data_IF_211340015560
#
_entry.id   IF_211340015560
#
_cell.length_a   1.000
_cell.length_b   1.000
_cell.length_c   1.000
_cell.angle_alpha   90.00
_cell.angle_beta   90.00
_cell.angle_gamma   90.00
#
_symmetry.space_group_name_H-M   'P 1'
#
loop_
_entity.id
_entity.type
_entity.pdbx_description
1 polymer ?
#
# COMPACT_ATOMS: atom_id res chain seq x y z
N UNK A 1 -5.14 17.48 -8.03
CA UNK A 1 -4.85 17.09 -6.94
C UNK A 1 -6.27 17.06 -6.31
N UNK A 2 -7.23 16.00 -5.70
CA UNK A 2 -8.47 16.22 -5.33
C UNK A 2 -7.92 15.87 -3.73
N UNK A 3 -9.28 16.34 -2.71
CA UNK A 3 -8.64 16.46 -1.70
C UNK A 3 -9.16 14.80 -0.90
N UNK A 4 -8.45 14.57 0.38
CA UNK A 4 -8.16 13.34 0.51
C UNK A 4 -9.56 13.23 1.32
N UNK A 5 -10.16 12.72 1.55
CA UNK A 5 -11.75 12.09 2.25
C UNK A 5 -11.72 11.04 3.30
N UNK A 6 -11.71 10.95 4.30
CA UNK A 6 -11.48 9.38 4.97
C UNK A 6 -13.05 9.55 5.96
N UNK A 7 -13.75 8.67 5.96
CA UNK A 7 -14.60 8.02 6.74
C UNK A 7 -14.41 6.80 7.84
N UNK A 8 -14.24 6.91 8.98
CA UNK A 8 -14.08 5.75 9.88
C UNK A 8 -15.54 5.00 10.97
N UNK A 9 -15.50 3.78 11.33
CA UNK A 9 -16.47 3.11 11.70
C UNK A 9 -15.41 2.37 13.11
N UNK A 10 -15.84 2.59 14.08
CA UNK A 10 -15.70 1.80 15.25
C UNK A 10 -16.65 1.42 15.88
N UNK A 11 -16.05 0.32 16.68
CA UNK A 11 -17.30 -0.62 17.31
C UNK A 11 -16.02 -1.22 18.64
N UNK A 12 -16.27 -1.34 19.62
CA UNK A 12 -15.20 -1.45 20.79
C UNK A 12 -16.13 -2.24 22.20
N UNK A 13 -15.62 -3.20 22.73
CA UNK A 13 -16.55 -4.16 23.95
C UNK A 13 -15.35 -3.73 25.17
N UNK A 14 -15.18 -3.40 26.06
CA UNK A 14 -15.08 -4.02 27.45
C UNK A 14 -15.75 -4.73 28.24
N UNK A 15 -14.70 -5.77 29.03
CA UNK A 15 -14.81 -6.82 29.57
C UNK A 15 -13.83 -6.68 30.99
N UNK A 16 -14.62 -6.80 32.26
CA UNK A 16 -13.75 -6.85 33.16
C UNK A 16 -14.50 -7.97 33.96
N UNK A 17 -13.48 -8.38 34.72
CA UNK A 17 -13.73 -10.10 35.51
C UNK A 17 -12.65 -9.60 36.63
N UNK A 18 -12.63 -8.94 37.87
CA UNK A 18 -12.37 -8.47 39.07
C UNK A 18 -10.75 -8.06 38.46
N UNK A 19 -9.95 -8.73 38.74
CA UNK A 19 -8.18 -8.50 38.39
C UNK A 19 -8.05 -8.73 37.12
N UNK A 20 -8.64 -8.93 36.27
CA UNK A 20 -8.81 -8.86 34.43
C UNK A 20 -9.42 -8.46 34.14
N UNK A 21 -9.01 -7.30 32.93
CA UNK A 21 -9.26 -6.53 32.00
C UNK A 21 -9.27 -7.15 30.53
N UNK A 22 -9.83 -7.01 29.71
CA UNK A 22 -9.98 -7.21 28.55
C UNK A 22 -11.12 -6.55 27.30
N UNK A 23 -10.36 -5.68 26.84
CA UNK A 23 -10.58 -4.48 25.52
C UNK A 23 -10.93 -5.69 24.21
N UNK A 24 -11.84 -5.14 23.49
CA UNK A 24 -11.39 -5.80 21.86
C UNK A 24 -12.03 -4.44 21.27
N UNK A 25 -11.32 -3.46 20.04
CA UNK A 25 -12.01 -2.78 19.60
C UNK A 25 -11.92 -3.38 17.60
N UNK A 26 -12.75 -3.25 16.77
CA UNK A 26 -13.32 -3.34 15.25
C UNK A 26 -12.48 -1.79 14.79
N UNK A 27 -11.97 -1.57 14.12
CA UNK A 27 -12.00 -0.36 13.26
C UNK A 27 -11.66 -0.45 11.53
N UNK A 28 -12.72 0.31 11.10
CA UNK A 28 -12.65 0.20 9.40
C UNK A 28 -12.88 1.92 9.05
N UNK A 29 -11.44 2.30 8.61
CA UNK A 29 -11.35 3.28 8.06
C UNK A 29 -11.55 3.64 6.28
N UNK A 30 -12.34 3.66 5.16
CA UNK A 30 -12.06 4.19 4.15
C UNK A 30 -11.32 5.46 4.05
N UNK A 31 -10.43 5.54 2.37
CA UNK A 31 -10.25 6.61 2.34
C UNK A 31 -10.33 6.77 1.04
N UNK A 32 -11.01 8.07 0.56
CA UNK A 32 -10.91 8.07 -0.88
C UNK A 32 -10.12 9.25 -1.22
N UNK A 33 -9.48 9.18 -2.80
CA UNK A 33 -8.73 10.39 -3.19
C UNK A 33 -7.27 10.12 -2.35
N UNK A 34 -6.96 9.16 -1.84
CA UNK A 34 -5.84 8.77 -1.21
C UNK A 34 -4.72 9.36 -1.77
N UNK A 35 -3.64 11.03 -0.99
CA UNK A 35 -2.43 10.98 -1.84
C UNK A 35 -1.82 9.85 -1.40
N UNK A 36 -1.03 9.25 -2.17
CA UNK A 36 0.40 7.98 -2.66
C UNK A 36 1.25 8.44 -3.78
N UNK A 37 2.64 7.82 -3.07
CA UNK A 37 3.23 8.28 -4.31
C UNK A 37 3.28 7.26 -5.37
N UNK A 38 3.94 8.63 -6.36
CA UNK A 38 3.53 7.60 -7.60
C UNK A 38 4.90 7.37 -7.69
N UNK A 39 5.17 5.88 -7.98
CA UNK A 39 6.53 5.32 -7.92
C UNK A 39 6.98 4.87 -9.33
N UNK A 40 8.32 4.73 -9.94
CA UNK A 40 8.74 4.60 -11.10
C UNK A 40 8.26 3.45 -12.12
N UNK A 41 8.30 2.15 -11.34
CA UNK A 41 6.84 1.60 -12.06
C UNK A 41 5.72 1.41 -11.90
N UNK A 42 5.28 2.52 -11.66
CA UNK A 42 3.56 2.75 -12.35
C UNK A 42 3.71 4.07 -13.31
N UNK A 43 4.53 4.45 -13.63
CA UNK A 43 4.95 5.10 -14.46
C UNK A 43 5.09 4.90 -15.60
N UNK A 44 6.08 3.84 -15.82
CA UNK A 44 6.38 2.95 -16.69
C UNK A 44 5.40 1.85 -17.47
N UNK A 45 4.26 1.51 -16.09
CA UNK A 45 3.44 0.63 -17.02
C UNK A 45 2.44 1.34 -17.37
N UNK A 46 1.77 2.80 -17.09
CA UNK A 46 1.55 3.48 -17.96
C UNK A 46 1.99 3.81 -19.39
N UNK A 47 2.77 4.44 -19.67
CA UNK A 47 4.18 4.99 -20.48
C UNK A 47 3.88 3.20 -21.38
N UNK A 48 3.84 2.42 -21.17
CA UNK A 48 4.09 0.88 -21.57
C UNK A 48 2.62 0.45 -22.32
N UNK A 49 1.81 0.71 -21.33
CA UNK A 49 -0.08 0.69 -21.46
C UNK A 49 -0.20 1.73 -23.05
N UNK A 50 0.25 2.78 -22.83
CA UNK A 50 -0.39 4.12 -23.55
C UNK A 50 0.86 3.57 -24.98
N UNK A 51 1.52 3.15 -25.09
CA UNK A 51 2.56 2.90 -26.15
C UNK A 51 1.68 1.55 -26.67
N UNK A 52 0.87 0.46 -26.15
CA UNK A 52 0.49 -0.07 -26.77
C UNK A 52 -0.29 -0.09 -27.43
N UNK A 53 -1.58 0.96 -26.92
CA UNK A 53 -2.95 1.32 -27.44
C UNK A 53 -2.43 2.05 -28.83
N UNK A 54 -1.41 3.23 -28.51
CA UNK A 54 -1.13 4.22 -30.26
C UNK A 54 -0.63 3.85 -31.10
N UNK A 55 0.33 2.33 -30.88
CA UNK A 55 0.99 2.13 -31.59
C UNK A 55 1.09 0.34 -32.66
N UNK A 56 -0.38 -0.05 -31.47
CA UNK A 56 -0.91 -1.36 -31.72
C UNK A 56 0.01 -2.64 -31.82
N UNK A 57 1.49 -2.14 -30.69
CA UNK A 57 1.74 -3.02 -30.25
C UNK A 57 1.65 -4.61 -29.25
N UNK A 58 1.53 -5.59 -29.87
CA UNK A 58 1.41 -6.82 -28.82
C UNK A 58 1.83 -7.82 -27.83
N UNK A 59 3.32 -6.86 -28.24
CA UNK A 59 4.28 -7.99 -27.35
C UNK A 59 4.16 -7.05 -26.28
N UNK A 60 5.17 -7.57 -25.09
CA UNK A 60 5.01 -8.00 -23.58
C UNK A 60 6.67 -7.38 -22.98
N UNK A 61 7.10 -6.56 -24.19
CA UNK A 61 8.64 -5.91 -23.66
C UNK A 61 10.07 -6.72 -23.08
N UNK A 62 9.69 -7.98 -23.29
CA UNK A 62 10.45 -8.93 -22.64
C UNK A 62 11.41 -9.53 -23.73
N UNK A 63 12.85 -9.85 -23.78
CA UNK A 63 13.53 -10.19 -24.77
C UNK A 63 13.07 -11.14 -25.55
N UNK A 64 13.51 -11.16 -27.09
CA UNK A 64 12.90 -11.59 -28.24
C UNK A 64 11.64 -11.36 -28.70
N UNK A 65 10.86 -10.46 -27.92
CA UNK A 65 9.45 -9.69 -27.62
C UNK A 65 9.06 -8.08 -27.89
N UNK A 66 10.16 -7.71 -28.38
CA UNK A 66 10.40 -6.13 -27.92
C UNK A 66 10.23 -5.23 -29.25
N UNK A 67 10.04 -4.48 -28.81
CA UNK A 67 9.24 -3.57 -30.02
C UNK A 67 10.60 -2.97 -30.84
N UNK A 68 10.26 -2.94 -32.24
CA UNK A 68 11.36 -2.60 -32.43
C UNK A 68 12.28 -1.38 -32.95
N UNK A 69 13.43 -0.62 -32.81
CA UNK A 69 14.02 0.30 -32.42
C UNK A 69 13.70 1.83 -32.79
N UNK A 70 12.91 1.53 -34.62
CA UNK A 70 12.42 2.67 -34.69
C UNK A 70 11.07 3.11 -34.01
N UNK A 71 9.89 1.83 -33.86
CA UNK A 71 9.13 1.96 -33.04
C UNK A 71 8.96 3.12 -31.70
N UNK A 72 10.58 2.59 -30.67
CA UNK A 72 10.64 2.81 -29.44
C UNK A 72 11.17 4.52 -29.90
N UNK A 73 11.93 5.16 -30.76
CA UNK A 73 12.31 6.16 -31.22
C UNK A 73 11.10 7.23 -31.53
N UNK A 74 9.98 6.91 -32.40
CA UNK A 74 8.61 7.04 -32.67
C UNK A 74 7.93 7.58 -31.54
N UNK A 75 7.78 6.76 -30.58
CA UNK A 75 7.37 6.75 -29.53
C UNK A 75 7.77 7.72 -28.36
N UNK A 76 8.73 8.00 -28.63
CA UNK A 76 9.48 9.22 -27.57
C UNK A 76 9.06 10.71 -27.85
N UNK A 77 8.97 10.05 -28.85
CA UNK A 77 8.93 11.93 -30.06
C UNK A 77 7.35 12.20 -29.65
N UNK A 78 6.38 11.00 -29.54
CA UNK A 78 5.24 11.01 -29.47
C UNK A 78 4.71 12.15 -28.20
N UNK A 79 3.51 13.13 -28.41
CA UNK A 79 3.14 13.77 -27.06
C UNK A 79 2.56 12.77 -26.14
N UNK A 80 2.10 11.72 -26.10
CA UNK A 80 1.50 10.70 -25.39
C UNK A 80 2.37 10.03 -24.71
N UNK A 81 3.45 9.49 -25.06
CA UNK A 81 4.71 9.55 -24.17
C UNK A 81 4.97 10.28 -23.08
N UNK A 82 5.13 9.66 -21.65
CA UNK A 82 5.70 10.20 -20.48
C UNK A 82 6.97 10.58 -20.80
N UNK A 83 7.14 11.99 -20.33
CA UNK A 83 8.35 12.90 -20.38
C UNK A 83 8.84 12.59 -19.23
N UNK A 84 8.97 11.71 -18.25
CA UNK A 84 9.56 11.71 -16.85
C UNK A 84 10.22 10.49 -16.80
N UNK A 85 9.89 9.78 -18.13
CA UNK A 85 10.74 8.80 -18.65
C UNK A 85 12.21 8.97 -19.55
N UNK A 86 13.12 9.41 -18.40
CA UNK A 86 15.10 9.80 -19.59
C UNK A 86 15.29 8.74 -19.49
N UNK A 87 15.66 8.68 -21.03
CA UNK A 87 16.18 7.11 -21.62
C UNK A 87 17.33 7.83 -22.39
N UNK A 88 18.24 6.57 -22.86
CA UNK A 88 19.39 6.84 -23.27
C UNK A 88 20.17 7.40 -24.60
N UNK A 89 20.04 8.45 -25.40
CA UNK A 89 20.03 9.36 -26.00
C UNK A 89 20.59 8.03 -27.19
N UNK A 90 21.55 7.42 -27.22
CA UNK A 90 22.16 6.34 -27.80
C UNK A 90 21.64 5.04 -27.95
N UNK A 91 21.12 4.54 -26.99
CA UNK A 91 20.57 3.66 -26.65
C UNK A 91 19.05 4.03 -26.37
N UNK A 92 17.93 3.96 -26.80
CA UNK A 92 16.50 4.43 -25.73
C UNK A 92 15.92 3.18 -25.54
N UNK A 93 16.57 1.88 -25.56
CA UNK A 93 16.17 0.72 -24.55
C UNK A 93 16.21 0.88 -23.32
N UNK A 94 17.41 1.60 -23.13
CA UNK A 94 18.34 2.22 -21.87
C UNK A 94 17.53 2.84 -20.89
N UNK A 95 16.51 3.01 -19.58
CA UNK A 95 16.08 3.87 -18.99
C UNK A 95 17.46 4.50 -18.31
N UNK A 96 17.87 5.99 -18.10
CA UNK A 96 18.36 6.45 -17.16
C UNK A 96 17.86 6.72 -16.02
N UNK A 97 17.49 7.00 -16.12
CA UNK A 97 16.32 7.60 -14.74
C UNK A 97 14.40 8.31 -15.29
N UNK A 98 13.89 7.95 -13.88
CA UNK A 98 12.63 8.23 -13.88
C UNK A 98 12.61 9.61 -13.34
N UNK A 99 12.11 10.58 -13.58
CA UNK A 99 11.46 11.68 -13.21
C UNK A 99 10.00 11.67 -12.81
N UNK A 100 9.24 12.66 -12.26
CA UNK A 100 7.63 12.66 -11.89
C UNK A 100 7.27 11.83 -10.82
N UNK A 101 8.03 11.29 -10.02
CA UNK A 101 8.35 10.59 -8.88
C UNK A 101 7.31 11.83 -7.68
N UNK A 102 6.42 11.63 -7.23
CA UNK A 102 5.32 12.48 -6.54
C UNK A 102 4.35 12.26 -6.03
N UNK A 103 3.20 13.03 -5.23
CA UNK A 103 2.19 12.87 -4.87
C UNK A 103 0.98 12.70 -6.26
N UNK A 104 0.55 11.32 -6.19
CA UNK A 104 -0.70 11.39 -6.92
C UNK A 104 -1.85 11.10 -6.37
N UNK A 105 -3.44 11.08 -6.19
CA UNK A 105 -4.39 10.65 -5.89
C UNK A 105 -5.01 9.03 -6.26
N UNK A 106 -4.23 7.75 -5.31
CA UNK A 106 -4.78 6.72 -5.29
C UNK A 106 -6.19 6.83 -5.23
N UNK A 107 -7.02 5.96 -5.96
CA UNK A 107 -8.67 6.10 -6.00
C UNK A 107 -9.59 5.57 -4.52
N UNK A 108 -9.04 4.44 -3.73
CA UNK A 108 -9.51 4.13 -3.00
C UNK A 108 -8.84 3.25 -1.89
N UNK A 109 -8.34 3.79 -0.84
CA UNK A 109 -7.53 2.64 0.28
C UNK A 109 -8.63 2.96 1.64
N UNK A 110 -8.74 0.86 1.82
CA UNK A 110 -9.81 0.84 2.80
C UNK A 110 -8.79 -0.27 4.01
N UNK A 111 -9.02 0.11 5.25
CA UNK A 111 -8.40 -0.44 6.07
C UNK A 111 -9.17 -0.61 7.51
N UNK A 112 -8.95 -2.20 7.51
CA UNK A 112 -9.63 -2.96 8.27
C UNK A 112 -8.65 -3.93 9.69
N UNK A 113 -8.92 -3.34 10.81
CA UNK A 113 -7.94 -3.98 12.16
C UNK A 113 -9.08 -4.22 13.33
N UNK A 114 -8.10 -5.02 13.88
CA UNK A 114 -9.05 -5.25 15.27
C UNK A 114 -7.23 -4.96 16.37
N UNK A 115 -8.31 -4.48 17.48
CA UNK A 115 -7.22 -3.99 18.45
C UNK A 115 -7.23 -4.68 19.37
N UNK A 116 -6.44 -5.24 20.62
CA UNK A 116 -6.58 -6.16 21.41
C UNK A 116 -5.70 -5.66 22.73
N UNK A 117 -6.23 -5.54 23.77
CA UNK A 117 -5.63 -4.79 24.71
C UNK A 117 -6.11 -5.80 26.16
N UNK A 118 -5.04 -6.54 26.77
CA UNK A 118 -5.45 -6.93 27.98
C UNK A 118 -4.88 -6.75 29.12
N UNK A 119 -4.96 -6.88 30.26
CA UNK A 119 -4.37 -6.65 31.58
C UNK A 119 -4.88 -7.64 32.80
N UNK A 120 -4.06 -8.34 33.33
CA UNK A 120 -4.45 -9.47 34.58
C UNK A 120 -3.21 -9.03 36.05
N UNK A 121 -3.81 -8.86 36.63
CA UNK A 121 -2.69 -8.57 37.83
C UNK A 121 -3.19 -9.71 38.93
N UNK A 122 -2.31 -10.05 39.77
CA UNK A 122 -2.23 -11.20 40.39
C UNK A 122 -1.64 -11.56 41.98
N UNK A 123 -2.15 -11.23 42.69
CA UNK A 123 -0.95 -11.04 44.07
C UNK A 123 -0.64 -12.18 44.87
N UNK A 124 -0.01 -12.26 44.96
CA UNK A 124 1.21 -13.18 45.86
C UNK A 124 1.25 -12.59 46.99
N UNK A 125 0.24 -12.03 48.20
CA UNK A 125 -0.36 -11.56 49.62
C UNK A 125 1.47 -10.93 49.34
N UNK A 126 1.88 -11.61 50.93
CA UNK A 126 3.01 -10.18 51.35
C UNK A 126 4.12 -10.11 50.53
N UNK A 127 4.40 -11.33 49.40
CA UNK A 127 5.57 -10.89 48.66
C UNK A 127 5.06 -10.44 47.22
N UNK A 128 4.29 -9.21 47.17
CA UNK A 128 4.29 -8.53 46.16
C UNK A 128 3.03 -8.70 45.19
N UNK A 129 2.65 -8.26 43.68
CA UNK A 129 2.03 -8.02 42.76
C UNK A 129 2.87 -8.41 41.52
N UNK A 130 1.93 -9.09 40.46
CA UNK A 130 2.39 -9.36 39.32
C UNK A 130 1.36 -9.13 38.67
N UNK A 131 1.83 -8.10 37.26
CA UNK A 131 0.91 -7.73 36.43
C UNK A 131 1.36 -7.73 35.37
N UNK A 132 0.41 -8.85 34.75
CA UNK A 132 0.66 -8.97 32.79
C UNK A 132 -0.47 -8.09 32.20
N UNK A 133 0.65 -7.38 31.24
CA UNK A 133 -0.43 -6.23 30.35
C UNK A 133 -0.16 -7.03 28.52
N UNK A 134 -1.00 -7.16 27.74
CA UNK A 134 -0.47 -7.47 26.89
C UNK A 134 -1.24 -6.80 25.42
N UNK A 135 -1.04 -6.08 24.82
CA UNK A 135 -1.49 -5.29 23.30
C UNK A 135 -1.05 -5.68 22.01
N UNK A 136 -2.07 -5.96 21.66
CA UNK A 136 -2.16 -6.33 20.00
C UNK A 136 -2.91 -5.94 18.85
N UNK A 137 -2.58 -5.70 17.93
CA UNK A 137 -2.80 -5.48 16.74
C UNK A 137 -3.46 -6.20 15.56
N UNK A 138 -4.39 -7.02 14.61
CA UNK A 138 -4.82 -7.62 14.46
C UNK A 138 -5.75 -6.70 12.97
N UNK A 139 -4.51 -7.04 11.45
CA UNK A 139 -4.97 -6.10 10.14
C UNK A 139 -5.32 -6.96 9.72
N UNK A 140 -7.20 -7.04 9.08
CA UNK A 140 -7.17 -8.13 8.75
C UNK A 140 -7.11 -7.78 7.03
N UNK A 141 -7.77 -5.88 6.59
CA UNK A 141 -7.96 -5.56 5.29
C UNK A 141 -7.00 -4.63 5.13
N UNK A 142 -6.55 -4.52 4.25
CA UNK A 142 -5.37 -3.05 3.79
C UNK A 142 -5.42 -3.03 1.88
N UNK A 143 -7.06 -2.87 1.89
CA UNK A 143 -7.58 -2.62 0.25
C UNK A 143 -6.89 -1.48 -0.31
N UNK A 144 -6.66 -1.85 -1.52
CA UNK A 144 -5.64 -0.47 -2.20
C UNK A 144 -6.03 -0.81 -3.38
N UNK A 145 -6.99 0.64 -4.37
CA UNK A 145 -7.02 0.64 -5.76
C UNK A 145 -5.86 1.97 -6.39
N UNK A 146 -5.13 1.64 -6.97
CA UNK A 146 -4.29 3.04 -7.09
C UNK A 146 -4.87 3.92 -8.27
N UNK A 147 -5.65 3.31 -9.03
CA UNK A 147 -6.33 4.27 -9.88
C UNK A 147 -7.62 3.45 -10.70
N UNK A 148 -8.96 4.23 -10.80
CA UNK A 148 -10.05 3.62 -11.53
C UNK A 148 -9.94 2.27 -12.12
N UNK A 149 -8.78 2.01 -12.88
CA UNK A 149 -8.38 1.40 -13.89
C UNK A 149 -8.29 0.24 -13.47
N UNK A 150 -7.25 0.13 -12.62
CA UNK A 150 -7.11 -0.95 -11.81
C UNK A 150 -7.86 -1.69 -10.97
N UNK A 151 -7.47 -3.19 -10.80
CA UNK A 151 -8.62 -3.88 -9.45
C UNK A 151 -7.79 -3.42 -8.19
N UNK A 152 -9.10 -3.92 -7.07
CA UNK A 152 -8.67 -3.56 -5.87
C UNK A 152 -7.87 -4.75 -5.65
N UNK A 153 -6.73 -4.26 -4.41
CA UNK A 153 -6.04 -5.62 -3.87
C UNK A 153 -5.89 -5.61 -2.28
N UNK A 154 -5.59 -6.65 -1.39
CA UNK A 154 -5.23 -6.69 -0.20
C UNK A 154 -3.18 -6.31 -0.26
N UNK A 155 -3.08 -5.62 0.49
CA UNK A 155 -1.68 -5.15 0.95
C UNK A 155 -1.55 -5.71 2.34
N UNK A 156 -2.20 -6.68 3.13
CA UNK A 156 -2.29 -6.74 4.53
C UNK A 156 -1.45 -8.16 4.96
N UNK A 157 -0.55 -8.15 5.98
CA UNK A 157 0.44 -8.70 5.40
C UNK A 157 1.66 -8.95 4.35
N UNK A 158 1.62 -8.29 3.52
CA UNK A 158 2.40 -8.16 2.20
C UNK A 158 4.02 -7.37 2.28
N UNK A 159 4.64 -7.84 1.65
CA UNK A 159 5.88 -7.31 1.76
C UNK A 159 6.36 -7.13 0.16
N UNK A 160 7.11 -5.87 -0.55
CA UNK A 160 7.30 -5.17 -1.16
C UNK A 160 6.45 -5.26 -2.67
N UNK A 161 5.37 -4.67 -2.43
CA UNK A 161 4.58 -4.98 -3.18
C UNK A 161 4.50 -3.59 -4.04
N UNK A 162 5.12 -3.18 -5.55
CA UNK A 162 5.33 -2.15 -6.49
C UNK A 162 4.59 -1.16 -6.71
N UNK A 163 3.71 -0.77 -5.30
CA UNK A 163 3.23 -0.17 -5.11
C UNK A 163 3.25 1.35 -3.93
N UNK A 164 3.15 2.76 -4.40
CA UNK A 164 3.16 3.43 -3.60
C UNK A 164 2.49 4.28 -2.98
N UNK A 165 1.03 3.27 -2.63
CA UNK A 165 0.12 3.53 -1.94
C UNK A 165 -0.02 2.40 -0.78
N UNK A 166 0.24 1.46 -0.48
CA UNK A 166 0.30 0.32 0.72
C UNK A 166 1.27 0.08 0.97
N UNK A 167 2.33 0.73 2.50
CA UNK A 167 3.59 0.89 3.27
C UNK A 167 3.24 -0.85 3.82
N UNK A 168 4.57 -1.36 4.00
CA UNK A 168 4.88 -3.11 4.46
C UNK A 168 4.35 -2.93 5.37
N UNK A 169 2.59 -3.77 5.68
CA UNK A 169 1.94 -3.38 7.15
C UNK A 169 1.82 -4.95 7.64
N UNK A 170 2.65 -5.74 8.55
CA UNK A 170 2.35 -6.55 9.14
C UNK A 170 0.67 -6.91 9.85
N UNK A 171 0.48 -8.50 9.46
CA UNK A 171 -1.03 -8.63 9.71
C UNK A 171 -1.06 -8.18 11.69
N UNK A 172 -0.18 -8.97 11.57
CA UNK A 172 0.11 -9.10 13.43
C UNK A 172 1.19 -8.10 13.94
N UNK A 173 0.89 -7.84 14.87
CA UNK A 173 1.85 -6.71 15.94
C UNK A 173 1.19 -6.73 17.84
N UNK A 174 2.51 -7.39 18.72
CA UNK A 174 1.95 -7.42 19.70
C UNK A 174 2.66 -7.15 20.89
N UNK A 175 2.53 -7.10 21.87
CA UNK A 175 3.72 -6.70 22.86
C UNK A 175 3.03 -6.82 24.19
N UNK A 176 4.54 -7.91 24.99
CA UNK A 176 3.71 -8.34 25.99
C UNK A 176 4.24 -7.28 27.41
N UNK A 177 4.24 -7.50 28.28
CA UNK A 177 4.64 -6.50 29.62
C UNK A 177 4.65 -7.33 30.83
N UNK A 178 5.54 -7.88 31.65
CA UNK A 178 5.29 -8.16 32.59
C UNK A 178 6.01 -7.46 33.68
N UNK A 179 5.49 -7.22 34.85
CA UNK A 179 6.44 -6.36 36.07
C UNK A 179 5.63 -6.38 37.14
#
# INVERSE_FOLDING_TARGET
MQNELSESYQFAIDLVFGNFDFSLSWNNTAFENRIVNSTGQQIMVLDFFNFQQVTGFTGNGLAGNQPTLQKLQDWIQNPASSKDIIRDPLDPRTILQINGLGATNAEEVEVTAFDIQSNYNFSLGDRGDIRIGLQGTYVDEFLVQEDATKPIFNAAGRQNQPTGAAPSLPRWKANLRVG
#
